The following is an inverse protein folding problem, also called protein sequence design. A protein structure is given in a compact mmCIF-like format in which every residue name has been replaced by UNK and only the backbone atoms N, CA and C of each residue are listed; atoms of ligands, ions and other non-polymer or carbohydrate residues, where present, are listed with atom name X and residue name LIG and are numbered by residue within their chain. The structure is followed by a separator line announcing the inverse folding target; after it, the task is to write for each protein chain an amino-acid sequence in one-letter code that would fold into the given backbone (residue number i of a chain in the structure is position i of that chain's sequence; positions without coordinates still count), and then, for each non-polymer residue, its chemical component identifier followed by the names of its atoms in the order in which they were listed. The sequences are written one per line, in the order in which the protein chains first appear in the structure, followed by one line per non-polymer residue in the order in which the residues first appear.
data_IF_800113780265
#
_entry.id   IF_800113780265
#
_cell.length_a   1.000
_cell.length_b   1.000
_cell.length_c   1.000
_cell.angle_alpha   90.00
_cell.angle_beta   90.00
_cell.angle_gamma   90.00
#
_symmetry.space_group_name_H-M   'P 1'
#
loop_
_entity.id
_entity.type
_entity.pdbx_description
1 polymer ?
#
# COMPACT_ATOMS: atom_id res chain seq x y z
N UNK A 1 1.68 5.44 16.36
CA UNK A 1 1.60 6.32 15.59
C UNK A 1 1.39 6.39 14.16
N UNK A 2 0.29 6.04 12.88
CA UNK A 2 1.14 5.78 11.72
C UNK A 2 0.64 6.78 11.46
N UNK A 3 1.45 7.20 10.14
CA UNK A 3 1.36 8.48 9.55
C UNK A 3 -0.10 8.44 8.68
N UNK A 4 -0.93 9.37 8.82
CA UNK A 4 -1.79 10.20 7.86
C UNK A 4 -1.62 10.43 6.52
N UNK A 5 -2.45 9.63 5.40
CA UNK A 5 -2.10 10.30 3.73
C UNK A 5 -3.40 10.63 3.73
N UNK A 6 -2.79 11.41 2.30
CA UNK A 6 -4.14 12.51 1.59
C UNK A 6 -4.63 13.60 2.26
N UNK A 7 -4.71 14.64 1.56
CA UNK A 7 -5.48 15.68 1.99
C UNK A 7 -7.11 15.82 1.55
N UNK A 8 -7.99 15.76 2.05
CA UNK A 8 -8.03 15.28 3.86
C UNK A 8 -7.88 13.93 3.99
N UNK A 9 -7.01 14.08 5.04
CA UNK A 9 -6.44 12.37 5.61
C UNK A 9 -8.08 11.38 5.39
N UNK A 10 -7.13 10.70 4.97
CA UNK A 10 -8.10 9.57 4.71
C UNK A 10 -7.64 8.48 5.65
N UNK A 11 -9.02 7.89 5.68
CA UNK A 11 -8.74 6.84 7.41
C UNK A 11 -8.34 5.54 6.52
N UNK A 12 -7.09 5.32 6.79
CA UNK A 12 -6.33 3.66 6.13
C UNK A 12 -5.45 3.17 7.17
N UNK A 13 -5.68 1.90 6.63
CA UNK A 13 -4.92 0.58 7.41
C UNK A 13 -3.31 0.38 6.67
N UNK A 14 -2.52 0.21 7.10
CA UNK A 14 -1.13 -0.99 6.63
C UNK A 14 -1.83 -1.91 7.05
N UNK A 15 -1.59 -3.11 6.65
CA UNK A 15 -1.48 -4.09 6.24
C UNK A 15 0.30 -4.72 5.97
N UNK A 16 0.68 -5.84 6.71
CA UNK A 16 1.88 -6.51 6.61
C UNK A 16 1.63 -7.83 6.73
N UNK A 17 1.81 -8.84 5.27
CA UNK A 17 1.92 -10.29 5.67
C UNK A 17 2.89 -10.33 6.58
N UNK A 18 2.63 -12.00 7.08
CA UNK A 18 3.58 -12.30 7.76
C UNK A 18 4.98 -12.18 7.65
N UNK A 19 5.04 -12.29 5.98
CA UNK A 19 6.70 -12.24 5.81
C UNK A 19 7.24 -11.14 6.16
N UNK A 20 6.95 -10.13 5.98
CA UNK A 20 7.24 -8.93 6.18
C UNK A 20 7.08 -8.26 7.62
N UNK A 21 6.20 -9.19 8.13
CA UNK A 21 6.34 -8.84 10.17
C UNK A 21 7.11 -9.62 10.28
N UNK A 22 8.07 -10.86 9.66
CA UNK A 22 8.73 -11.71 10.27
C UNK A 22 10.48 -10.73 10.04
N UNK A 23 10.39 -9.64 9.64
CA UNK A 23 11.77 -9.12 9.19
C UNK A 23 11.80 -7.79 10.19
N UNK A 24 10.72 -7.72 11.29
CA UNK A 24 11.54 -7.21 12.25
C UNK A 24 10.95 -5.20 12.16
N UNK A 25 10.88 -4.55 13.32
CA UNK A 25 10.00 -3.37 13.34
C UNK A 25 10.63 -2.36 12.54
N UNK A 26 12.21 -2.40 12.37
CA UNK A 26 12.51 -1.62 11.83
C UNK A 26 12.71 -1.49 9.99
N UNK A 27 12.52 -2.92 9.87
CA UNK A 27 11.98 -3.27 8.16
C UNK A 27 11.00 -2.39 8.01
N UNK A 28 9.92 -3.03 9.20
CA UNK A 28 8.74 -2.40 8.60
C UNK A 28 8.48 -0.88 8.33
N UNK A 29 8.77 -0.26 9.35
CA UNK A 29 9.35 1.49 9.11
C UNK A 29 9.77 1.63 7.55
N UNK A 30 10.94 1.33 7.19
CA UNK A 30 11.83 1.33 6.07
C UNK A 30 10.81 0.91 5.14
N UNK A 31 10.49 -0.39 4.82
CA UNK A 31 9.11 -0.43 3.91
C UNK A 31 8.13 0.88 3.72
N UNK A 32 7.42 1.11 4.75
CA UNK A 32 6.47 1.65 4.82
C UNK A 32 6.85 3.20 4.25
N UNK A 33 7.87 3.69 4.54
CA UNK A 33 8.77 5.00 4.53
C UNK A 33 8.97 4.96 2.83
N UNK A 34 9.24 3.88 2.12
CA UNK A 34 9.47 3.33 0.66
C UNK A 34 8.21 3.06 0.35
N UNK A 35 7.10 2.99 0.78
CA UNK A 35 5.80 2.69 -0.34
C UNK A 35 5.15 4.37 -0.18
N UNK A 36 5.11 5.42 0.53
CA UNK A 36 4.56 6.23 1.41
C UNK A 36 5.42 7.52 -0.06
N UNK A 37 7.06 6.93 -0.38
CA UNK A 37 7.81 7.62 -1.12
C UNK A 37 8.08 7.51 -2.32
N UNK A 38 7.34 6.10 -2.96
CA UNK A 38 7.42 5.68 -4.34
C UNK A 38 6.62 6.80 -5.08
N UNK A 39 7.64 6.82 -6.24
CA UNK A 39 7.43 7.50 -7.42
C UNK A 39 7.68 7.15 -8.83
N UNK A 40 8.04 5.75 -8.63
CA UNK A 40 8.19 5.68 -9.97
C UNK A 40 7.77 4.14 -10.70
N UNK A 41 6.57 5.26 -11.03
CA UNK A 41 5.37 4.59 -11.93
C UNK A 41 5.99 4.34 -13.46
N UNK A 42 5.46 3.39 -14.34
CA UNK A 42 5.72 3.02 -15.59
C UNK A 42 4.73 2.35 -15.88
N UNK A 43 4.77 2.11 -17.72
CA UNK A 43 3.78 1.73 -18.03
C UNK A 43 4.09 -0.06 -17.69
N UNK A 44 5.00 -1.06 -17.33
CA UNK A 44 4.93 -2.10 -16.65
C UNK A 44 4.30 -2.51 -15.39
N UNK A 45 4.02 -1.32 -14.25
CA UNK A 45 3.69 -1.45 -13.10
C UNK A 45 2.56 -0.52 -12.78
N UNK A 46 2.07 0.20 -13.88
CA UNK A 46 0.73 0.99 -13.74
C UNK A 46 0.58 1.24 -14.97
N UNK A 47 -0.23 0.09 -15.93
CA UNK A 47 -0.66 0.21 -16.98
C UNK A 47 -1.99 1.04 -17.32
N UNK A 48 -2.63 1.35 -15.73
CA UNK A 48 -3.99 2.24 -15.66
C UNK A 48 -4.02 3.61 -15.50
N UNK A 49 -2.96 4.02 -14.77
CA UNK A 49 -2.38 5.15 -13.60
C UNK A 49 -3.17 5.52 -12.72
N UNK A 50 -3.27 4.58 -12.18
CA UNK A 50 -4.32 4.33 -10.65
C UNK A 50 -3.08 4.31 -9.84
N UNK A 51 -1.61 4.48 -9.89
CA UNK A 51 -0.78 4.40 -8.74
C UNK A 51 -1.13 4.00 -7.42
N UNK A 52 -1.91 2.76 -7.83
CA UNK A 52 -2.10 1.87 -6.50
C UNK A 52 -1.33 0.86 -6.40
N UNK A 53 -0.28 0.37 -7.46
CA UNK A 53 0.46 -0.72 -7.23
C UNK A 53 1.96 0.04 -7.42
N UNK A 54 2.97 -1.46 -6.90
CA UNK A 54 4.48 -0.90 -7.60
C UNK A 54 4.86 -2.28 -6.78
N UNK A 55 6.61 -2.27 -6.93
CA UNK A 55 7.40 -3.23 -6.33
C UNK A 55 8.73 -1.70 -6.58
N UNK A 56 9.47 -2.51 -5.45
CA UNK A 56 11.05 -2.06 -4.99
C UNK A 56 11.99 -3.57 -4.77
N UNK A 57 13.41 -2.59 -4.16
CA UNK A 57 13.82 -3.69 -3.97
C UNK A 57 14.64 -3.37 -2.43
N UNK A 58 14.44 -4.55 -1.46
CA UNK A 58 14.57 -4.35 -0.06
C UNK A 58 15.96 -5.25 0.63
N UNK A 59 17.02 -5.16 0.76
CA UNK A 59 18.02 -6.60 0.74
C UNK A 59 17.88 -7.39 0.62
N UNK A 60 18.01 -7.07 -1.16
CA UNK A 60 17.96 -8.38 -2.26
C UNK A 60 16.65 -8.87 -2.23
N UNK A 61 15.64 -8.45 -1.95
CA UNK A 61 14.17 -9.28 -2.03
C UNK A 61 13.83 -8.07 -2.89
N UNK A 62 12.36 -8.48 -3.21
CA UNK A 62 11.84 -7.55 -4.63
C UNK A 62 10.84 -7.69 -3.01
N UNK A 63 10.13 -6.36 -3.11
CA UNK A 63 8.68 -5.76 -2.39
C UNK A 63 7.66 -5.39 -3.09
N UNK A 64 6.82 -5.92 -2.98
CA UNK A 64 5.72 -5.46 -4.17
C UNK A 64 4.55 -4.80 -2.95
N UNK A 65 4.09 -3.76 -3.80
CA UNK A 65 2.97 -3.17 -2.37
C UNK A 65 1.89 -2.88 -3.39
N UNK A 66 0.83 -2.87 -2.85
CA UNK A 66 -0.80 -2.24 -3.41
C UNK A 66 -1.41 -1.48 -2.94
N UNK A 67 -2.49 -0.54 -3.00
CA UNK A 67 -3.58 0.10 -2.53
C UNK A 67 -4.93 -0.45 -2.64
N UNK A 68 -5.67 -1.06 -1.66
CA UNK A 68 -6.82 -1.94 -1.88
C UNK A 68 -8.37 -1.13 -1.34
N UNK A 69 -8.79 -0.37 -2.15
CA UNK A 69 -9.96 -0.07 -1.79
C UNK A 69 -11.63 -0.48 -1.40
N UNK A 70 -11.40 -0.70 0.03
CA UNK A 70 -12.84 -0.57 0.56
C UNK A 70 -13.86 -0.05 1.02
N UNK A 71 -15.15 -0.41 0.85
CA UNK A 71 -16.59 -0.33 1.74
C UNK A 71 -15.85 0.54 3.21
N UNK A 72 -16.92 1.37 3.69
CA UNK A 72 -16.76 1.93 5.30
C UNK A 72 -16.93 0.84 5.91
N UNK A 73 -17.18 -0.48 5.87
CA UNK A 73 -17.55 -1.63 6.70
C UNK A 73 -16.16 -2.81 6.75
N UNK A 74 -15.36 -2.32 5.63
CA UNK A 74 -13.76 -2.99 5.04
C UNK A 74 -14.97 -4.90 4.72
N UNK A 75 -15.47 -4.96 3.81
CA UNK A 75 -16.57 -6.50 3.72
C UNK A 75 -16.26 -6.12 2.33
N UNK A 76 -16.19 -5.36 1.20
CA UNK A 76 -16.66 -5.36 0.16
C UNK A 76 -16.06 -4.09 -0.97
N UNK A 77 -15.17 -4.18 -1.90
CA UNK A 77 -15.32 -3.32 -2.79
C UNK A 77 -15.41 -1.64 -2.49
N UNK A 78 -14.52 -0.54 -2.39
CA UNK A 78 -15.60 0.67 -2.48
C UNK A 78 -16.38 0.97 -3.85
N UNK A 79 -17.77 1.10 -3.77
CA UNK A 79 -18.63 1.65 -4.89
C UNK A 79 -17.54 2.79 -5.85
N UNK A 80 -17.18 3.34 -4.51
CA UNK A 80 -16.83 4.97 -6.05
C UNK A 80 -15.27 4.97 -4.90
N UNK A 81 -14.18 4.10 -5.54
CA UNK A 81 -12.59 4.12 -5.01
C UNK A 81 -12.05 6.02 -5.09
N UNK A 82 -12.77 6.48 -5.85
CA UNK A 82 -12.25 7.72 -5.61
C UNK A 82 -12.76 9.18 -4.83
N UNK A 83 -13.67 8.66 -4.16
CA UNK A 83 -14.65 9.30 -2.49
C UNK A 83 -13.84 8.97 -1.81
N UNK A 84 -13.16 9.24 -1.16
CA UNK A 84 -12.64 9.69 0.04
C UNK A 84 -13.50 9.39 1.52
N UNK A 85 -14.83 9.80 1.35
CA UNK A 85 -15.92 9.53 2.51
C UNK A 85 -16.76 8.28 1.90
N UNK A 86 -16.58 7.59 0.87
CA UNK A 86 -17.60 6.37 0.87
C UNK A 86 -15.93 4.99 0.73
N UNK A 87 -14.94 5.52 0.61
CA UNK A 87 -13.61 4.27 0.69
C UNK A 87 -12.39 4.77 1.83
N UNK A 88 -12.67 3.12 2.49
CA UNK A 88 -11.48 2.88 2.98
C UNK A 88 -10.25 2.84 2.29
N UNK A 89 -9.04 2.85 2.09
CA UNK A 89 -7.63 2.72 2.04
C UNK A 89 -6.95 1.75 2.65
N UNK A 90 -6.28 0.66 1.82
CA UNK A 90 -5.77 -0.46 2.76
C UNK A 90 -4.57 0.34 1.89
N UNK A 91 -3.29 0.24 2.67
CA UNK A 91 -2.15 0.39 2.33
C UNK A 91 -1.53 -0.91 2.82
N UNK A 92 -1.05 -1.45 1.31
CA UNK A 92 0.39 -2.54 1.74
C UNK A 92 -0.32 -3.96 1.89
N UNK A 93 -0.24 -5.22 0.88
CA UNK A 93 0.54 -6.34 0.54
C UNK A 93 1.50 -6.14 0.08
N UNK A 94 2.41 -6.76 0.89
CA UNK A 94 3.62 -7.35 0.17
C UNK A 94 4.25 -8.34 0.43
N UNK A 95 4.09 -9.66 -0.32
CA UNK A 95 4.76 -10.42 -0.38
C UNK A 95 6.04 -10.94 -1.19
N UNK A 96 6.80 -11.74 -1.26
CA UNK A 96 7.92 -12.08 -1.82
C UNK A 96 7.78 -12.42 -3.03
N UNK A 97 8.46 -12.65 -4.14
CA UNK A 97 8.40 -14.18 -5.21
C UNK A 97 9.74 -14.64 -5.27
N UNK A 98 9.79 -16.12 -4.50
CA UNK A 98 10.88 -17.06 -4.64
C UNK A 98 10.98 -16.80 -5.88
#
# INVERSE_FOLDING_TARGET
MLPAFGKPAIQGSYLYTRGIVALGAEAQIIIAAKVRDFDSFSEDNDPHGEHDFGSFNYEGQKIFWKIDYYDTEYQYGSADPADPTKTRLYVVRVFWTS
#
